data_IF_565661005689
#
_entry.id   IF_565661005689
#
_cell.length_a   1.000
_cell.length_b   1.000
_cell.length_c   1.000
_cell.angle_alpha   90.00
_cell.angle_beta   90.00
_cell.angle_gamma   90.00
#
_symmetry.space_group_name_H-M   'P 1'
#
loop_
_entity.id
_entity.type
_entity.pdbx_description
1 polymer ?
#
# COMPACT_ATOMS: atom_id res chain seq x y z
N UNK A 1 -27.69 0.58 10.16
CA UNK A 1 -27.74 -0.54 9.54
C UNK A 1 -26.29 -0.90 9.29
N UNK A 2 -25.80 -1.95 9.24
CA UNK A 2 -24.65 -2.30 9.44
C UNK A 2 -24.34 -2.51 7.65
N UNK A 3 -23.03 -2.35 7.93
CA UNK A 3 -22.71 -2.29 6.46
C UNK A 3 -22.05 -3.87 6.28
N UNK A 4 -22.56 -4.41 5.10
CA UNK A 4 -21.88 -6.18 5.13
C UNK A 4 -21.46 -6.33 3.94
N UNK A 5 -20.89 -7.52 3.95
CA UNK A 5 -19.90 -8.30 2.81
C UNK A 5 -20.71 -9.03 1.70
N UNK A 6 -21.21 -8.86 0.75
CA UNK A 6 -21.69 -9.44 -0.58
C UNK A 6 -20.96 -10.20 -1.75
N UNK A 7 -20.82 -11.63 -0.84
CA UNK A 7 -19.83 -11.94 -2.14
C UNK A 7 -20.41 -12.12 -3.76
N UNK A 8 -19.66 -11.97 -4.31
CA UNK A 8 -19.28 -11.62 -5.62
C UNK A 8 -19.54 -13.02 -6.40
N UNK A 9 -20.84 -13.02 -7.47
CA UNK A 9 -20.51 -14.33 -8.54
C UNK A 9 -19.32 -14.71 -9.16
N UNK A 10 -19.16 -15.68 -9.34
CA UNK A 10 -18.13 -16.52 -9.85
C UNK A 10 -18.02 -16.56 -11.39
N UNK A 11 -19.16 -16.92 -11.83
CA UNK A 11 -19.41 -17.23 -13.42
C UNK A 11 -20.73 -16.41 -13.89
N UNK A 12 -20.24 -16.04 -15.21
CA UNK A 12 -19.05 -16.53 -16.55
C UNK A 12 -18.00 -15.34 -15.60
N UNK A 13 -16.87 -15.42 -16.30
CA UNK A 13 -15.49 -14.56 -16.13
C UNK A 13 -15.71 -13.30 -17.41
N UNK A 14 -15.53 -11.89 -16.72
CA UNK A 14 -15.65 -11.52 -17.18
C UNK A 14 -15.15 -11.24 -18.87
N UNK A 15 -15.12 -10.49 -20.18
CA UNK A 15 -15.19 -10.55 -20.86
C UNK A 15 -14.42 -9.09 -21.13
N UNK A 16 -14.68 -8.39 -20.36
CA UNK A 16 -13.41 -7.38 -20.29
C UNK A 16 -13.49 -6.65 -19.09
N UNK A 17 -12.28 -6.28 -18.70
CA UNK A 17 -11.72 -5.58 -17.72
C UNK A 17 -11.38 -3.97 -17.40
N UNK A 18 -11.80 -2.89 -17.08
CA UNK A 18 -10.86 -1.65 -17.08
C UNK A 18 -10.68 -1.20 -15.70
N UNK A 19 -9.31 -1.74 -15.26
CA UNK A 19 -8.92 -1.61 -14.11
C UNK A 19 -8.17 -0.10 -13.77
N UNK A 20 -8.53 0.96 -12.48
CA UNK A 20 -7.72 1.88 -13.29
C UNK A 20 -7.47 2.43 -11.61
N UNK A 21 -6.51 3.25 -11.57
CA UNK A 21 -6.22 4.07 -9.89
C UNK A 21 -6.65 5.75 -10.69
N UNK A 22 -7.24 6.36 -9.41
CA UNK A 22 -7.90 7.49 -9.33
C UNK A 22 -6.99 8.53 -8.67
N UNK A 23 -6.75 9.70 -8.95
CA UNK A 23 -5.88 10.82 -8.38
C UNK A 23 -6.47 12.25 -8.36
N UNK A 24 -7.53 12.56 -7.27
CA UNK A 24 -7.32 13.73 -6.90
C UNK A 24 -6.08 15.13 -7.35
N UNK A 25 -6.36 15.35 -8.53
CA UNK A 25 -5.01 16.31 -8.57
C UNK A 25 -5.58 17.94 -9.66
N UNK A 26 -5.82 19.01 -8.33
CA UNK A 26 -5.64 19.93 -8.68
C UNK A 26 -4.93 20.65 -9.77
N UNK A 27 -5.31 21.40 -11.14
CA UNK A 27 -4.04 21.89 -12.27
C UNK A 27 -4.45 23.35 -12.13
N UNK A 28 -3.95 24.75 -12.10
CA UNK A 28 -3.99 25.51 -12.44
C UNK A 28 -3.28 26.72 -13.64
N UNK A 29 -3.84 26.83 -14.65
CA UNK A 29 -2.49 27.41 -15.56
C UNK A 29 -2.69 29.00 -15.61
N UNK A 30 -1.79 29.77 -15.54
CA UNK A 30 -1.25 31.40 -15.79
C UNK A 30 -1.69 31.72 -16.59
N UNK A 31 -3.10 32.55 -17.53
CA UNK A 31 -3.43 32.96 -19.08
C UNK A 31 -2.47 33.76 -19.26
N UNK A 32 -1.57 34.39 -18.44
CA UNK A 32 -0.23 35.14 -18.75
C UNK A 32 0.89 34.84 -18.51
N UNK A 33 1.42 34.00 -18.14
CA UNK A 33 2.14 33.08 -18.15
C UNK A 33 2.81 31.79 -18.76
N UNK A 34 1.62 31.18 -18.68
CA UNK A 34 1.39 29.73 -19.44
C UNK A 34 1.95 28.99 -18.22
N UNK A 35 2.33 29.35 -16.99
CA UNK A 35 2.78 28.76 -15.92
C UNK A 35 1.98 27.79 -15.24
N UNK A 36 2.21 26.78 -15.13
CA UNK A 36 1.39 25.01 -14.21
C UNK A 36 1.77 25.56 -12.98
N UNK A 37 0.68 25.54 -11.88
CA UNK A 37 0.44 25.25 -10.36
C UNK A 37 -0.22 23.64 -10.80
N UNK A 38 0.00 22.57 -9.68
CA UNK A 38 -0.25 21.44 -9.72
C UNK A 38 -0.47 21.41 -8.45
N UNK A 39 -1.68 20.36 -7.62
CA UNK A 39 -1.56 20.65 -6.13
C UNK A 39 -2.39 19.06 -6.17
N UNK A 40 -1.73 18.01 -5.65
CA UNK A 40 -2.16 16.70 -4.98
C UNK A 40 -2.85 16.90 -3.97
N UNK A 41 -4.24 16.04 -4.21
CA UNK A 41 -4.97 16.11 -2.79
C UNK A 41 -5.18 14.80 -2.32
N UNK A 42 -5.02 13.90 -0.85
CA UNK A 42 -4.80 12.89 -0.73
C UNK A 42 -6.01 11.66 -0.80
N UNK A 43 -6.92 11.95 -1.68
CA UNK A 43 -7.87 11.48 -2.84
C UNK A 43 -7.19 10.48 -3.73
N UNK A 44 -6.74 9.30 -3.44
CA UNK A 44 -6.22 7.95 -4.28
C UNK A 44 -7.48 6.96 -4.29
N UNK A 45 -7.94 6.00 -5.30
CA UNK A 45 -8.96 5.39 -5.11
C UNK A 45 -8.91 4.56 -6.25
N UNK A 46 -8.88 3.35 -6.22
CA UNK A 46 -9.53 1.92 -7.51
C UNK A 46 -10.99 2.69 -7.92
N UNK A 47 -10.81 2.42 -9.15
CA UNK A 47 -12.35 1.86 -10.48
C UNK A 47 -12.01 0.39 -10.85
N UNK A 48 -13.26 -0.10 -10.72
CA UNK A 48 -13.31 -1.07 -12.26
C UNK A 48 -14.38 -1.07 -12.81
N UNK A 49 -14.22 -0.96 -14.05
CA UNK A 49 -15.46 -1.20 -15.34
C UNK A 49 -15.05 -2.51 -15.39
N UNK A 50 -16.60 -3.25 -15.28
CA UNK A 50 -16.41 -4.96 -15.83
C UNK A 50 -17.17 -5.25 -16.98
N UNK A 51 -17.42 -6.18 -17.76
CA UNK A 51 -18.16 -6.29 -18.86
C UNK A 51 -18.09 -7.77 -19.08
N UNK A 52 -19.76 -8.45 -18.95
CA UNK A 52 -20.01 -8.91 -18.53
C UNK A 52 -20.55 -10.22 -19.95
N UNK A 53 -20.05 -11.58 -20.48
CA UNK A 53 -20.69 -11.79 -21.71
C UNK A 53 -22.06 -12.12 -22.11
N UNK A 54 -22.64 -12.19 -22.85
CA UNK A 54 -23.84 -12.63 -22.69
C UNK A 54 -24.51 -14.26 -22.20
N UNK A 55 -24.84 -14.16 -21.00
CA UNK A 55 -25.34 -15.40 -20.36
C UNK A 55 -26.88 -16.10 -20.91
N UNK A 56 -27.15 -17.07 -19.96
CA UNK A 56 -28.34 -17.29 -19.61
C UNK A 56 -29.19 -17.04 -18.77
N UNK A 57 -30.49 -16.73 -19.16
CA UNK A 57 -31.11 -15.90 -17.93
C UNK A 57 -30.95 -16.78 -16.39
N UNK A 58 -30.98 -18.02 -16.46
CA UNK A 58 -30.47 -18.29 -14.69
C UNK A 58 -29.36 -17.84 -14.32
N UNK A 59 -28.14 -17.40 -15.10
CA UNK A 59 -26.86 -17.62 -14.54
C UNK A 59 -26.90 -15.84 -14.59
N UNK A 60 -27.81 -15.18 -15.26
CA UNK A 60 -27.98 -13.54 -15.23
C UNK A 60 -28.72 -13.10 -13.58
N UNK A 61 -30.09 -14.14 -13.45
CA UNK A 61 -30.18 -14.12 -12.24
C UNK A 61 -29.90 -13.80 -10.73
N UNK A 62 -28.63 -14.30 -11.21
CA UNK A 62 -27.40 -14.59 -9.58
C UNK A 62 -26.85 -13.20 -9.47
N UNK A 63 -26.74 -12.72 -10.68
CA UNK A 63 -25.98 -11.12 -10.32
C UNK A 63 -26.70 -10.00 -10.48
N UNK A 64 -28.11 -10.70 -10.40
CA UNK A 64 -28.94 -9.29 -10.83
C UNK A 64 -29.14 -9.60 -9.17
N UNK A 65 -29.34 -10.70 -8.13
CA UNK A 65 -30.05 -10.59 -7.23
C UNK A 65 -28.38 -10.33 -6.03
N UNK A 66 -27.42 -10.30 -6.95
CA UNK A 66 -25.86 -9.74 -5.99
C UNK A 66 -26.28 -8.09 -6.22
N UNK A 67 -25.93 -8.18 -7.58
CA UNK A 67 -26.65 -6.46 -7.62
C UNK A 67 -27.79 -5.70 -6.93
N UNK A 68 -28.83 -6.46 -6.33
CA UNK A 68 -29.82 -6.01 -5.57
C UNK A 68 -29.51 -6.13 -3.99
N UNK A 69 -28.76 -7.31 -3.97
CA UNK A 69 -28.32 -7.22 -2.46
C UNK A 69 -27.24 -6.12 -2.08
N UNK A 70 -26.43 -5.76 -3.00
CA UNK A 70 -25.32 -4.42 -2.85
C UNK A 70 -26.40 -3.41 -2.41
N UNK A 71 -27.34 -3.21 -2.45
CA UNK A 71 -28.35 -2.09 -2.19
C UNK A 71 -27.23 -0.97 -2.76
N UNK A 72 -27.29 -0.79 -3.85
CA UNK A 72 -25.78 0.75 -4.69
C UNK A 72 -24.89 0.10 -3.72
N UNK A 73 -24.54 1.62 -3.14
CA UNK A 73 -22.87 1.61 -2.29
C UNK A 73 -23.44 1.43 -1.14
N UNK A 74 -24.34 1.06 -0.64
CA UNK A 74 -24.38 0.77 1.21
C UNK A 74 -23.50 -0.60 1.47
N UNK A 75 -23.65 -1.20 0.78
CA UNK A 75 -22.69 -2.52 1.13
C UNK A 75 -21.46 -2.85 0.30
N UNK A 76 -20.64 -3.66 0.55
CA UNK A 76 -19.68 -3.79 -0.10
C UNK A 76 -19.31 -5.07 -0.39
N UNK A 77 -18.11 -5.48 -1.85
CA UNK A 77 -17.66 -6.69 -2.21
C UNK A 77 -16.13 -6.82 -2.26
N UNK A 78 -15.25 -7.47 -1.88
CA UNK A 78 -14.19 -7.73 -2.63
C UNK A 78 -13.89 -7.78 -4.26
N UNK A 79 -12.86 -7.47 -4.68
CA UNK A 79 -12.97 -7.08 -6.08
C UNK A 79 -11.07 -7.04 -6.03
N UNK A 80 -10.48 -8.51 -6.99
CA UNK A 80 -9.37 -8.77 -7.85
C UNK A 80 -9.35 -7.90 -9.04
N UNK A 81 -7.96 -7.30 -9.52
CA UNK A 81 -8.12 -7.15 -10.90
C UNK A 81 -8.11 -8.19 -11.45
N UNK A 82 -8.57 -9.01 -12.91
CA UNK A 82 -8.83 -9.99 -13.24
C UNK A 82 -8.29 -10.34 -14.23
N UNK A 83 -7.15 -9.56 -14.46
CA UNK A 83 -5.82 -9.50 -15.56
C UNK A 83 -4.57 -9.85 -14.70
N UNK A 84 -4.32 -9.31 -12.78
CA UNK A 84 -4.00 -9.20 -12.15
C UNK A 84 -3.51 -10.70 -11.33
N UNK A 85 -4.63 -11.96 -11.25
CA UNK A 85 -4.99 -12.72 -10.21
C UNK A 85 -3.22 -13.40 -10.09
N UNK A 86 -2.65 -13.02 -10.80
CA UNK A 86 -0.88 -13.94 -10.63
C UNK A 86 -0.41 -12.86 -10.13
N UNK A 87 0.85 -12.88 -9.10
CA UNK A 87 2.12 -12.12 -9.36
C UNK A 87 2.98 -12.40 -10.41
N UNK A 88 3.69 -11.11 -10.80
CA UNK A 88 4.87 -11.17 -11.73
C UNK A 88 6.23 -11.53 -10.86
N UNK A 89 5.87 -11.49 -9.79
CA UNK A 89 7.14 -12.04 -8.89
C UNK A 89 6.97 -13.89 -8.58
N UNK A 90 8.22 -14.06 -8.16
CA UNK A 90 8.05 -15.39 -8.17
C UNK A 90 7.89 -16.39 -6.32
N UNK A 91 7.44 -15.22 -5.60
CA UNK A 91 6.69 -16.25 -4.75
C UNK A 91 6.21 -16.59 -4.56
N UNK A 92 5.86 -18.03 -4.12
CA UNK A 92 5.16 -19.36 -4.10
C UNK A 92 3.70 -19.46 -3.03
N UNK A 93 4.13 -18.70 -2.29
CA UNK A 93 3.62 -18.40 -0.56
C UNK A 93 2.58 -17.11 -1.21
N UNK A 94 1.34 -17.51 -0.43
CA UNK A 94 -0.30 -16.75 -0.67
C UNK A 94 -0.12 -15.37 0.31
N UNK A 95 0.79 -15.22 1.31
CA UNK A 95 0.71 -14.48 1.55
C UNK A 95 2.49 -14.09 2.61
N UNK A 96 2.43 -12.35 2.34
CA UNK A 96 4.10 -12.21 3.62
C UNK A 96 3.32 -10.76 4.78
N UNK A 97 4.57 -11.56 5.46
CA UNK A 97 4.03 -10.76 7.32
C UNK A 97 4.34 -9.31 6.84
N UNK A 98 3.50 -8.62 7.60
CA UNK A 98 3.93 -7.22 7.73
C UNK A 98 4.97 -7.04 9.20
N UNK A 99 6.46 -6.72 8.90
CA UNK A 99 7.21 -6.11 9.82
C UNK A 99 8.06 -4.92 10.31
N UNK A 100 7.26 -3.70 10.83
CA UNK A 100 7.74 -2.68 10.78
C UNK A 100 9.40 -3.11 11.66
N UNK A 101 10.69 -2.55 11.46
CA UNK A 101 11.73 -2.67 12.39
C UNK A 101 11.96 -1.21 12.83
N UNK A 102 11.21 -0.49 12.36
CA UNK A 102 12.11 1.16 12.84
C UNK A 102 10.42 1.61 13.14
N UNK A 103 10.01 1.44 14.48
CA UNK A 103 8.98 2.19 14.93
C UNK A 103 9.25 2.91 16.27
N UNK A 104 9.20 3.95 16.57
CA UNK A 104 9.63 5.05 17.94
C UNK A 104 8.21 6.13 17.76
N UNK A 105 7.42 6.37 19.11
CA UNK A 105 7.05 7.42 19.08
C UNK A 105 6.73 8.79 19.33
N UNK A 106 7.96 8.67 19.90
CA UNK A 106 8.59 10.34 19.84
C UNK A 106 10.01 9.83 20.12
N UNK A 107 11.02 10.90 19.13
CA UNK A 107 12.36 10.53 19.36
C UNK A 107 12.89 12.01 18.64
N UNK A 108 14.47 12.00 19.02
CA UNK A 108 15.23 14.00 18.51
C UNK A 108 16.24 13.42 17.64
N UNK A 109 15.25 14.04 16.34
CA UNK A 109 16.11 13.49 15.30
C UNK A 109 17.18 14.91 14.75
N UNK A 110 17.67 14.53 13.98
CA UNK A 110 18.88 15.86 13.47
C UNK A 110 18.78 15.51 12.06
N UNK A 111 18.20 16.46 11.13
CA UNK A 111 18.07 16.41 9.89
C UNK A 111 19.22 17.27 9.41
N UNK A 112 20.16 16.54 8.08
CA UNK A 112 21.32 17.60 7.62
C UNK A 112 20.81 17.23 6.31
N UNK A 113 21.64 18.66 5.79
CA UNK A 113 21.29 19.05 3.91
C UNK A 113 22.30 17.80 2.84
N UNK A 114 23.06 16.46 3.68
CA UNK A 114 23.48 15.84 2.92
C UNK A 114 22.46 14.55 3.22
N UNK A 115 21.33 14.68 3.43
CA UNK A 115 20.47 13.36 3.32
C UNK A 115 20.51 12.69 4.55
N UNK A 116 20.96 13.00 5.53
CA UNK A 116 21.31 12.12 6.91
C UNK A 116 20.44 12.78 7.86
N UNK A 117 20.04 11.23 8.51
CA UNK A 117 18.95 11.69 9.57
C UNK A 117 19.93 10.93 10.65
N UNK A 118 19.86 11.87 12.12
CA UNK A 118 20.67 11.07 13.14
C UNK A 118 19.76 10.95 14.62
N UNK A 119 19.67 10.43 14.95
CA UNK A 119 18.99 9.71 16.38
C UNK A 119 19.76 10.17 17.32
N UNK A 120 19.38 10.32 18.74
CA UNK A 120 19.98 10.76 19.83
C UNK A 120 20.39 9.34 20.54
N UNK A 121 19.44 7.82 19.79
CA UNK A 121 19.41 6.80 20.60
C UNK A 121 19.62 5.08 19.41
N UNK A 122 19.19 4.56 19.57
CA UNK A 122 19.97 3.36 18.38
C UNK A 122 18.55 2.78 17.53
N UNK A 123 17.67 4.06 16.83
CA UNK A 123 16.29 3.70 16.43
C UNK A 123 16.38 2.92 15.09
N UNK A 124 17.89 3.01 14.40
CA UNK A 124 17.90 2.36 13.33
C UNK A 124 18.80 1.06 13.63
N UNK A 125 18.88 0.42 14.26
CA UNK A 125 19.96 -0.82 14.92
C UNK A 125 19.50 -1.83 13.90
N UNK A 126 18.30 -2.27 13.24
CA UNK A 126 17.00 -2.82 13.08
C UNK A 126 17.32 -2.48 11.35
N UNK A 127 17.49 -1.46 10.96
CA UNK A 127 17.08 -0.69 9.74
C UNK A 127 17.97 -1.44 8.47
N UNK A 128 17.08 -1.77 7.27
CA UNK A 128 17.84 -2.21 6.14
C UNK A 128 18.01 -1.47 4.60
N UNK A 129 18.88 -0.98 4.26
CA UNK A 129 19.11 -0.32 2.96
C UNK A 129 17.65 -0.67 2.16
N UNK A 130 16.97 0.53 1.25
CA UNK A 130 15.62 0.38 0.51
C UNK A 130 14.74 0.27 1.99
N UNK A 131 14.67 0.29 3.05
CA UNK A 131 13.50 0.54 3.59
C UNK A 131 13.07 2.02 3.58
N UNK A 132 11.92 1.67 3.93
CA UNK A 132 10.58 3.15 3.91
C UNK A 132 10.35 3.34 5.17
N UNK A 133 11.05 4.59 5.59
CA UNK A 133 10.43 5.31 7.08
C UNK A 133 9.63 6.08 6.93
N UNK A 134 8.62 6.61 7.85
CA UNK A 134 7.60 7.39 7.59
C UNK A 134 8.03 8.44 8.64
N UNK A 135 8.24 9.60 8.86
CA UNK A 135 8.24 10.36 9.65
C UNK A 135 7.42 11.51 9.49
N UNK A 136 7.28 12.03 10.93
CA UNK A 136 6.10 12.98 11.40
C UNK A 136 6.34 14.02 12.32
N UNK A 137 6.26 15.01 12.51
CA UNK A 137 6.31 16.26 13.63
C UNK A 137 7.70 16.66 13.61
N UNK A 138 8.55 16.81 12.46
CA UNK A 138 9.45 17.81 12.18
C UNK A 138 8.80 19.25 11.93
N UNK A 139 9.80 20.18 12.56
CA UNK A 139 9.56 21.74 12.71
C UNK A 139 9.69 21.99 10.90
N UNK A 140 10.61 21.58 10.15
CA UNK A 140 10.81 21.76 8.44
C UNK A 140 9.68 20.56 7.94
N UNK A 141 8.81 21.34 7.13
CA UNK A 141 7.66 20.21 6.68
C UNK A 141 8.38 19.28 5.36
N UNK A 142 9.36 19.44 4.85
CA UNK A 142 10.13 18.96 3.86
C UNK A 142 10.50 17.78 4.64
N UNK A 143 10.82 17.87 5.89
CA UNK A 143 11.41 16.24 6.69
C UNK A 143 10.47 15.31 6.95
N UNK A 144 8.95 16.15 7.06
CA UNK A 144 8.23 14.98 7.10
C UNK A 144 7.44 14.01 5.47
N UNK A 145 7.11 12.96 6.02
CA UNK A 145 6.44 11.80 4.88
C UNK A 145 7.68 10.51 4.59
N UNK A 146 7.20 9.93 3.58
CA UNK A 146 8.03 8.84 3.58
C UNK A 146 9.42 9.36 2.98
N UNK A 147 10.47 8.76 3.55
CA UNK A 147 11.81 8.56 3.05
C UNK A 147 12.09 7.25 3.02
N UNK A 148 13.11 7.35 1.65
CA UNK A 148 13.59 5.61 1.75
C UNK A 148 15.61 5.94 1.98
N UNK A 149 15.58 4.42 2.41
CA UNK A 149 16.89 4.58 3.28
C UNK A 149 17.62 4.32 2.01
N UNK A 150 18.72 4.57 2.05
CA UNK A 150 20.23 4.45 0.78
C UNK A 150 21.05 3.61 1.49
N UNK A 151 21.97 4.27 2.60
CA UNK A 151 22.42 3.96 3.38
C UNK A 151 22.46 3.39 5.25
N UNK A 152 22.91 3.03 5.55
CA UNK A 152 22.44 2.37 6.72
C UNK A 152 23.99 3.11 7.51
N UNK A 153 24.64 4.10 7.89
CA UNK A 153 25.44 4.06 8.38
C UNK A 153 25.66 4.17 9.90
N UNK A 154 25.03 4.00 10.60
CA UNK A 154 25.15 3.26 12.15
C UNK A 154 23.79 3.10 12.78
N UNK A 155 23.64 2.30 14.09
CA UNK A 155 22.50 2.13 14.87
C UNK A 155 21.49 2.95 15.10
N UNK A 156 22.62 4.60 14.65
CA UNK A 156 21.77 6.05 15.09
C UNK A 156 21.92 6.86 14.09
N UNK A 157 22.26 6.36 12.80
CA UNK A 157 22.27 7.21 11.67
C UNK A 157 22.10 6.38 10.03
N UNK A 158 21.36 7.02 9.23
CA UNK A 158 20.78 6.91 8.08
C UNK A 158 21.07 8.16 7.15
N UNK A 159 21.25 7.49 5.91
CA UNK A 159 21.15 8.17 4.65
C UNK A 159 19.90 7.83 3.93
N UNK A 160 18.98 9.06 3.40
CA UNK A 160 18.01 8.61 2.70
C UNK A 160 18.69 9.42 1.31
N UNK A 161 17.12 9.06 0.36
CA UNK A 161 17.13 9.60 -0.88
C UNK A 161 15.99 11.01 -1.53
N UNK A 162 15.61 11.39 -0.92
CA UNK A 162 14.87 12.90 -0.52
C UNK A 162 15.76 13.38 0.14
N UNK A 163 15.99 14.78 -0.33
CA UNK A 163 16.42 15.79 0.16
C UNK A 163 15.73 16.22 1.10
N UNK A 164 16.54 17.02 2.44
CA UNK A 164 16.06 16.82 3.79
C UNK A 164 16.23 18.31 4.10
N UNK A 165 15.95 19.27 4.68
CA UNK A 165 16.31 20.78 5.50
C UNK A 165 16.79 20.06 6.29
N UNK A 166 18.03 21.07 6.48
CA UNK A 166 18.96 21.30 7.82
C UNK A 166 18.10 21.67 9.10
N UNK A 167 17.76 20.77 10.30
CA UNK A 167 17.29 21.10 11.60
C UNK A 167 17.90 19.84 12.44
N UNK A 168 17.83 21.21 13.55
CA UNK A 168 18.78 20.52 14.49
C UNK A 168 18.14 19.94 16.13
N UNK A 169 18.12 18.90 16.50
CA UNK A 169 17.34 18.58 17.43
C UNK A 169 16.15 18.81 17.68
N UNK A 170 15.36 18.24 16.58
CA UNK A 170 13.55 18.51 16.99
C UNK A 170 13.40 17.08 17.48
N UNK A 171 12.95 17.37 19.13
CA UNK A 171 12.17 16.20 20.20
C UNK A 171 10.87 15.75 20.07
N UNK A 172 10.10 15.94 18.67
CA UNK A 172 9.03 15.75 18.83
C UNK A 172 8.62 14.80 17.54
N UNK A 173 9.82 14.28 16.83
CA UNK A 173 9.43 13.24 15.60
C UNK A 173 9.16 11.84 16.50
N UNK A 174 8.53 11.47 15.12
CA UNK A 174 8.37 10.04 15.21
C UNK A 174 8.53 9.16 13.98
N UNK A 175 8.89 8.28 13.98
CA UNK A 175 9.41 7.47 12.88
C UNK A 175 9.11 5.95 12.68
N UNK A 176 8.55 5.94 11.96
CA UNK A 176 7.42 4.81 11.48
C UNK A 176 7.58 3.89 10.57
N UNK A 177 7.12 2.65 10.29
CA UNK A 177 7.59 1.75 9.38
C UNK A 177 5.45 1.27 9.28
N UNK A 178 4.87 1.17 8.27
CA UNK A 178 4.06 0.38 8.13
C UNK A 178 2.81 0.98 8.40
N UNK A 179 2.83 2.31 8.73
CA UNK A 179 1.68 3.53 9.21
C UNK A 179 1.26 4.43 8.30
N UNK A 180 -0.55 4.17 8.52
CA UNK A 180 -1.22 5.35 7.40
C UNK A 180 -0.64 6.38 6.79
N UNK A 181 -0.46 6.77 5.93
CA UNK A 181 -0.17 7.75 5.40
C UNK A 181 1.27 7.35 4.68
N UNK A 182 2.08 6.35 4.91
CA UNK A 182 3.37 5.97 4.01
C UNK A 182 2.48 5.33 2.74
N UNK A 183 4.32 5.56 1.72
CA UNK A 183 4.06 4.91 0.84
C UNK A 183 4.68 3.85 0.31
N UNK A 184 5.66 3.02 1.40
CA UNK A 184 6.39 1.93 1.85
C UNK A 184 6.00 0.91 2.49
N UNK A 185 6.10 -0.09 2.30
CA UNK A 185 5.76 -1.71 3.59
C UNK A 185 7.15 -2.06 3.69
N UNK A 186 7.18 -2.45 5.11
CA UNK A 186 8.51 -3.35 5.03
C UNK A 186 7.55 -4.86 5.58
N UNK A 187 8.02 -5.76 4.56
CA UNK A 187 7.48 -7.36 4.90
C UNK A 187 8.96 -8.60 5.04
N UNK A 188 8.05 -9.29 5.55
CA UNK A 188 9.25 -10.65 5.64
C UNK A 188 8.58 -11.60 4.88
N UNK A 189 9.20 -12.71 4.38
CA UNK A 189 8.72 -13.38 3.91
C UNK A 189 7.59 -14.40 5.14
N UNK A 190 6.48 -15.30 5.05
CA UNK A 190 6.01 -16.06 6.35
C UNK A 190 6.76 -17.50 6.73
N UNK A 191 7.58 -18.34 5.11
CA UNK A 191 8.45 -19.41 5.51
C UNK A 191 9.59 -18.93 5.11
N UNK A 192 10.28 -20.23 5.45
CA UNK A 192 12.14 -20.66 5.54
C UNK A 192 12.62 -20.46 3.68
N UNK A 193 11.37 -20.35 3.04
CA UNK A 193 11.79 -20.41 1.53
C UNK A 193 12.20 -18.91 1.26
N UNK A 194 13.44 -19.67 1.17
CA UNK A 194 14.96 -18.31 0.61
C UNK A 194 14.49 -17.64 -1.08
N UNK A 195 13.78 -18.24 -1.63
CA UNK A 195 13.81 -18.25 -3.32
C UNK A 195 12.31 -17.63 -3.61
N UNK A 196 12.34 -16.55 -3.77
CA UNK A 196 11.10 -15.86 -4.48
C UNK A 196 11.47 -14.09 -4.21
N UNK A 197 10.65 -13.37 -4.83
CA UNK A 197 10.68 -11.79 -5.31
C UNK A 197 9.12 -11.40 -5.47
N UNK A 198 9.08 -10.11 -5.02
CA UNK A 198 7.83 -9.44 -5.25
C UNK A 198 8.36 -8.84 -6.76
N UNK A 199 7.66 -8.16 -7.64
CA UNK A 199 7.77 -7.55 -8.67
C UNK A 199 7.02 -6.01 -8.96
N UNK A 200 7.98 -4.98 -9.24
CA UNK A 200 6.98 -3.61 -9.44
C UNK A 200 5.69 -4.17 -10.51
N UNK A 201 4.68 -3.57 -10.21
CA UNK A 201 3.49 -4.04 -10.86
C UNK A 201 2.60 -5.25 -10.23
N UNK A 202 3.48 -5.54 -9.54
CA UNK A 202 2.33 -6.56 -8.51
C UNK A 202 1.26 -5.90 -7.41
N UNK A 203 -0.05 -6.04 -7.36
CA UNK A 203 -0.91 -5.89 -6.32
C UNK A 203 -0.77 -6.79 -5.17
N UNK A 204 -1.17 -5.95 -4.48
CA UNK A 204 -1.06 -6.54 -2.85
C UNK A 204 -2.36 -5.96 -2.01
N UNK A 205 -2.68 -6.77 -1.60
CA UNK A 205 -4.23 -7.01 -0.73
C UNK A 205 -3.73 -6.55 0.41
N UNK A 206 -3.81 -5.71 1.17
CA UNK A 206 -3.70 -5.78 2.66
C UNK A 206 -4.51 -6.22 3.65
N UNK A 207 -4.71 -6.93 4.39
CA UNK A 207 -5.08 -7.61 5.63
C UNK A 207 -4.60 -7.08 7.00
N UNK A 208 -5.46 -6.48 8.11
CA UNK A 208 -5.50 -6.28 9.02
C UNK A 208 -5.22 -6.99 10.21
N UNK A 209 -4.85 -7.98 9.30
CA UNK A 209 -4.72 -9.65 10.85
C UNK A 209 -4.14 -10.64 10.36
N UNK A 210 -3.58 -11.69 10.89
CA UNK A 210 -3.08 -12.93 10.86
C UNK A 210 -3.66 -14.01 10.47
N UNK A 211 -5.15 -13.54 10.31
CA UNK A 211 -5.85 -14.69 9.48
C UNK A 211 -6.03 -14.44 7.52
N UNK A 212 -6.06 -15.69 7.51
CA UNK A 212 -6.18 -15.79 5.64
C UNK A 212 -7.43 -15.83 5.65
N UNK A 213 -8.46 -16.04 6.07
CA UNK A 213 -9.77 -15.27 6.08
C UNK A 213 -9.99 -14.15 6.25
N UNK A 214 -8.81 -13.30 6.65
CA UNK A 214 -9.72 -11.91 6.99
C UNK A 214 -9.97 -11.19 5.31
N UNK A 215 -10.85 -10.23 5.82
CA UNK A 215 -11.34 -9.16 4.22
C UNK A 215 -10.29 -8.42 4.08
N UNK A 216 -9.47 -8.21 3.19
CA UNK A 216 -8.87 -7.11 2.50
C UNK A 216 -9.10 -5.97 2.65
N UNK A 217 -8.41 -4.64 3.62
CA UNK A 217 -9.09 -3.38 4.06
C UNK A 217 -8.29 -2.62 2.74
N UNK A 218 -7.84 -3.22 2.15
CA UNK A 218 -6.57 -2.07 0.97
C UNK A 218 -6.36 -2.86 -0.23
N UNK A 219 -6.52 -2.66 -1.66
CA UNK A 219 -5.66 -2.99 -2.45
C UNK A 219 -4.31 -1.70 -2.58
N UNK A 220 -2.98 -2.37 -2.90
CA UNK A 220 -2.11 -1.13 -3.22
C UNK A 220 -1.49 -1.83 -4.84
N UNK A 221 -0.54 -1.31 -5.14
CA UNK A 221 0.55 -1.49 -6.66
C UNK A 221 1.62 -1.15 -6.01
N UNK A 222 2.35 -2.40 -6.41
CA UNK A 222 3.72 -1.81 -6.35
C UNK A 222 4.87 -1.25 -7.35
N UNK A 223 5.28 -0.22 -6.57
CA UNK A 223 5.84 1.05 -7.64
C UNK A 223 6.92 0.64 -7.65
N UNK A 224 7.90 0.21 -6.45
CA UNK A 224 9.15 0.06 -6.58
C UNK A 224 9.38 -1.08 -5.29
N UNK A 225 10.75 -1.79 -5.95
CA UNK A 225 11.15 -3.16 -4.80
C UNK A 225 12.80 -2.88 -4.11
N UNK A 226 12.76 -2.77 -2.67
CA UNK A 226 14.07 -2.61 -2.80
C UNK A 226 14.78 -4.05 -2.69
N UNK A 227 16.32 -3.88 -2.41
CA UNK A 227 17.17 -5.35 -2.42
C UNK A 227 16.47 -6.23 -1.08
N UNK A 228 15.84 -7.79 -1.54
CA UNK A 228 15.95 -8.19 -0.76
C UNK A 228 17.16 -9.17 0.43
N UNK A 229 17.23 -8.58 1.60
CA UNK A 229 18.25 -8.97 2.35
C UNK A 229 17.45 -10.54 3.14
N UNK A 230 18.75 -11.61 3.01
CA UNK A 230 18.47 -12.66 3.92
C UNK A 230 18.56 -12.11 5.35
N UNK A 231 17.92 -12.55 6.32
CA UNK A 231 17.87 -12.52 7.65
C UNK A 231 17.94 -13.71 8.49
N UNK A 232 19.24 -13.62 9.24
CA UNK A 232 18.61 -14.56 10.88
C UNK A 232 17.74 -15.36 10.67
N UNK A 233 17.66 -16.86 10.97
CA UNK A 233 16.41 -17.76 10.63
C UNK A 233 16.06 -17.71 9.00
N UNK A 234 16.59 -17.32 7.89
CA UNK A 234 16.56 -17.79 6.36
C UNK A 234 15.17 -17.24 5.74
N UNK A 235 14.45 -16.04 6.72
CA UNK A 235 13.57 -15.16 6.32
C UNK A 235 14.24 -14.07 5.43
N UNK A 236 13.78 -13.84 4.25
CA UNK A 236 14.02 -12.58 3.30
C UNK A 236 13.46 -11.31 3.78
N UNK A 237 13.62 -10.35 4.45
CA UNK A 237 13.42 -8.76 4.34
C UNK A 237 12.94 -8.23 2.92
N UNK A 238 11.46 -7.90 2.97
CA UNK A 238 11.24 -7.26 1.55
C UNK A 238 11.42 -6.00 2.03
N UNK A 239 11.36 -4.65 0.92
CA UNK A 239 10.50 -3.46 1.52
C UNK A 239 10.52 -2.90 0.13
N UNK A 240 8.98 -2.60 -0.47
CA UNK A 240 8.46 -2.02 -1.44
C UNK A 240 7.92 -0.46 -1.18
N UNK A 241 8.09 0.34 -1.97
CA UNK A 241 7.32 1.05 -2.33
C UNK A 241 5.64 0.93 -3.10
N UNK A 242 4.70 1.34 -2.55
CA UNK A 242 3.70 1.20 -2.68
C UNK A 242 2.63 2.39 -3.59
N UNK A 243 2.03 2.44 -4.03
CA UNK A 243 0.58 3.28 -4.26
C UNK A 243 -0.55 2.31 -4.55
N UNK A 244 -2.24 3.28 -3.74
CA UNK A 244 -1.90 4.60 -3.13
C UNK A 244 -1.29 4.17 -1.45
N UNK A 245 -0.90 5.66 -1.07
CA UNK A 245 -0.85 5.49 0.61
C UNK A 245 -1.52 4.66 1.46
N UNK A 246 -0.65 4.12 2.78
CA UNK A 246 -1.68 3.47 3.48
C UNK A 246 -2.53 4.17 4.07
N UNK A 247 -3.75 3.55 4.12
CA UNK A 247 -5.30 3.95 4.85
C UNK A 247 -5.58 3.64 6.18
N UNK A 248 -4.54 2.49 6.51
CA UNK A 248 -4.58 2.42 7.84
C UNK A 248 -2.77 1.49 8.58
N UNK A 249 -2.82 1.73 9.50
CA UNK A 249 -1.77 0.68 10.71
C UNK A 249 -1.85 -1.01 9.92
N UNK A 250 -0.13 -1.07 9.53
CA UNK A 250 -0.38 -2.38 9.37
C UNK A 250 0.72 -2.87 10.58
N UNK A 251 0.30 -3.55 11.55
CA UNK A 251 1.27 -3.50 12.89
C UNK A 251 1.88 -5.20 12.39
N UNK A 252 2.74 -5.43 13.34
CA UNK A 252 3.68 -6.71 12.85
C UNK A 252 2.75 -8.01 13.09
N UNK A 253 2.84 -9.12 12.13
CA UNK A 253 2.30 -9.99 12.43
C UNK A 253 1.13 -9.96 11.08
N UNK A 254 0.53 -9.18 11.01
CA UNK A 254 -0.32 -8.71 10.19
C UNK A 254 0.16 -9.64 8.76
N UNK A 255 -0.76 -9.98 7.82
CA UNK A 255 -0.69 -10.50 6.48
C UNK A 255 -0.68 -9.86 5.32
N UNK A 256 -0.16 -9.61 4.53
CA UNK A 256 -0.14 -8.87 3.08
C UNK A 256 -0.55 -10.05 1.91
N UNK A 257 -1.41 -10.01 1.46
CA UNK A 257 -1.91 -11.27 0.31
C UNK A 257 -1.20 -10.74 -0.75
N UNK A 258 -0.46 -11.62 -1.98
CA UNK A 258 -0.46 -11.20 -3.09
C UNK A 258 -0.52 -12.11 -4.32
N UNK A 259 -1.18 -13.28 -4.06
CA UNK A 259 -1.84 -13.76 -4.81
C UNK A 259 -3.01 -13.86 -5.23
N UNK A 260 -4.31 -13.75 -6.25
CA UNK A 260 -5.30 -13.01 -5.97
C UNK A 260 -5.42 -11.71 -5.03
N UNK A 261 -4.50 -10.57 -5.33
CA UNK A 261 -5.04 -9.81 -4.14
C UNK A 261 -6.38 -8.97 -4.09
N UNK A 262 -6.89 -8.65 -3.26
CA UNK A 262 -8.17 -8.36 -3.60
C UNK A 262 -8.05 -6.58 -2.50
N UNK A 263 -9.35 -5.80 -2.91
CA UNK A 263 -9.41 -4.67 -2.19
C UNK A 263 -11.22 -4.96 -2.59
N UNK A 264 -11.63 -3.15 -1.34
CA UNK A 264 -12.74 -3.86 -0.90
C UNK A 264 -13.39 -2.27 -2.17
N UNK A 265 -14.47 -3.04 -2.48
CA UNK A 265 -15.01 -2.32 -3.98
C UNK A 265 -16.70 -1.89 -3.05
N UNK A 266 -17.34 -1.05 -3.67
CA UNK A 266 -18.54 -0.52 -3.63
C UNK A 266 -19.19 -0.44 -4.79
N UNK A 267 -20.44 -0.61 -5.34
CA UNK A 267 -20.75 0.44 -6.75
C UNK A 267 -20.75 1.94 -6.53
N UNK A 268 -20.51 2.20 -7.71
CA UNK A 268 -20.74 3.87 -7.89
C UNK A 268 -21.54 4.18 -8.38
N UNK A 269 -22.97 3.71 -8.50
CA UNK A 269 -23.92 4.23 -8.85
C UNK A 269 -25.17 3.48 -7.85
N UNK A 270 -26.33 4.22 -7.34
CA UNK A 270 -27.10 3.57 -6.96
C UNK A 270 -28.62 3.06 -7.63
N UNK A 271 -28.43 3.18 -9.01
CA UNK A 271 -29.34 2.43 -9.89
C UNK A 271 -29.21 1.37 -10.44
N UNK A 272 -29.72 0.40 -9.98
CA UNK A 272 -29.62 -0.98 -10.92
C UNK A 272 -29.81 -1.24 -12.15
N UNK A 273 -29.55 -1.09 -13.33
CA UNK A 273 -30.02 -1.41 -14.57
C UNK A 273 -29.86 -2.73 -15.10
N UNK A 274 -31.21 -3.62 -15.91
CA UNK A 274 -30.75 -4.86 -16.54
C UNK A 274 -31.66 -5.25 -17.35
#
# INVERSE_FOLDING_TARGET
>A
MAVIEIAMPTTPNFMRSDFRLHRAVGQTVSPFTGKQKTQEYDYVGWSAQVTLPPMRRAVAANWQSWLTRLKGSSNFFQFADPDALTNLGTYDTAYLEAVPRVSVASTTLTFATDNTILDDGTIFADAVVGDYIFITGANDTENNGTHKISVVNANNKVTVTSTLAAENNDSNCKVQQNVKGATGLSLKASTNTAAGSIAVGDYLGVLTSNSATSVPKQLLLVTEVSTQTAVSGGKNLISVGTEPKLRADITSGHFVKFTSPKGIFRLTDNIVEW
#
